data_IF_960726835272
#
_entry.id   IF_960726835272
#
_cell.length_a   1.000
_cell.length_b   1.000
_cell.length_c   1.000
_cell.angle_alpha   90.00
_cell.angle_beta   90.00
_cell.angle_gamma   90.00
#
_symmetry.space_group_name_H-M   'P 1'
#
loop_
_entity.id
_entity.type
_entity.pdbx_description
1 polymer ?
#
# COMPACT_ATOMS: atom_id res chain seq x y z
N UNK A 1 15.89 21.40 -11.20
CA UNK A 1 15.18 20.07 -10.88
C UNK A 1 14.43 20.18 -9.85
N UNK A 2 14.98 21.28 -8.42
CA UNK A 2 13.68 21.62 -7.40
C UNK A 2 12.52 21.87 -8.04
N UNK A 3 11.99 22.42 -9.03
CA UNK A 3 10.98 23.14 -9.67
C UNK A 3 10.35 22.01 -9.67
N UNK A 4 10.98 20.59 -10.36
CA UNK A 4 10.34 19.38 -10.99
C UNK A 4 9.65 18.46 -9.71
N UNK A 5 10.82 18.83 -8.47
CA UNK A 5 10.38 17.82 -7.45
C UNK A 5 8.91 18.37 -6.90
N UNK A 6 9.12 20.12 -6.55
CA UNK A 6 8.28 20.64 -6.10
C UNK A 6 6.64 20.53 -6.71
N UNK A 7 6.86 20.04 -8.14
CA UNK A 7 5.90 19.59 -8.97
C UNK A 7 5.18 18.24 -8.73
N UNK A 8 6.40 17.41 -8.29
CA UNK A 8 5.77 15.91 -8.13
C UNK A 8 5.20 15.76 -7.25
N UNK A 9 5.80 16.70 -5.83
CA UNK A 9 5.36 16.45 -4.70
C UNK A 9 3.51 17.05 -4.69
N UNK A 10 3.45 18.37 -5.17
CA UNK A 10 2.42 19.03 -5.40
C UNK A 10 1.38 18.02 -6.53
N UNK A 11 1.10 17.32 -7.24
CA UNK A 11 1.40 15.95 -7.21
C UNK A 11 0.73 14.84 -6.43
N UNK A 12 1.73 14.34 -6.12
CA UNK A 12 1.28 13.58 -4.45
C UNK A 12 0.62 13.60 -3.73
N UNK A 13 0.89 15.00 -3.15
CA UNK A 13 -0.35 15.42 -2.05
C UNK A 13 -2.26 15.58 -2.73
N UNK A 14 -1.91 15.66 -3.96
CA UNK A 14 -3.56 15.87 -4.77
C UNK A 14 -4.00 14.77 -4.40
N UNK A 15 -3.37 13.40 -5.46
CA UNK A 15 -2.97 12.38 -4.79
C UNK A 15 -3.86 11.49 -3.52
N UNK A 16 -3.08 12.06 -2.70
CA UNK A 16 -3.60 11.52 -0.93
C UNK A 16 -5.05 12.16 -1.05
N UNK A 17 -4.87 13.55 -1.14
CA UNK A 17 -6.28 14.00 -0.74
C UNK A 17 -7.72 13.82 -1.62
N UNK A 18 -7.66 12.82 -2.70
CA UNK A 18 -8.82 12.00 -3.07
C UNK A 18 -8.99 11.12 -2.24
N UNK A 19 -8.09 10.71 -1.64
CA UNK A 19 -8.71 9.52 -0.88
C UNK A 19 -9.86 9.93 0.44
N UNK A 20 -10.59 9.26 0.79
CA UNK A 20 -11.63 9.77 1.51
C UNK A 20 -12.07 9.34 2.62
N UNK A 21 -11.59 7.90 2.93
CA UNK A 21 -11.51 6.47 3.75
C UNK A 21 -10.29 5.91 4.06
N UNK A 22 -9.43 5.52 2.90
CA UNK A 22 -8.11 4.71 2.81
C UNK A 22 -7.51 4.72 1.64
N UNK A 23 -6.00 5.04 1.73
CA UNK A 23 -5.12 5.47 0.90
C UNK A 23 -4.04 3.85 0.89
N UNK A 24 -3.95 3.68 -0.30
CA UNK A 24 -3.28 1.99 -0.23
C UNK A 24 -1.87 2.51 -1.44
N UNK A 25 -0.71 2.67 -1.02
CA UNK A 25 0.26 2.92 -2.53
C UNK A 25 0.77 1.91 -2.44
N UNK A 26 1.29 1.42 -3.75
CA UNK A 26 1.65 0.46 -4.24
C UNK A 26 3.26 0.86 -5.00
N UNK A 27 4.59 -0.18 -4.79
CA UNK A 27 5.57 0.53 -5.71
C UNK A 27 5.68 -0.67 -6.00
N UNK A 28 7.02 -1.06 -7.50
CA UNK A 28 7.59 -2.52 -7.89
C UNK A 28 8.78 -2.62 -7.50
N UNK A 29 9.66 -3.43 -7.09
CA UNK A 29 10.74 -3.68 -6.59
C UNK A 29 11.35 -4.31 -8.09
N UNK A 30 10.82 -4.88 -9.16
CA UNK A 30 11.23 -4.72 -10.29
C UNK A 30 10.32 -4.51 -11.26
N UNK A 31 10.67 -3.57 -12.13
CA UNK A 31 9.85 -3.20 -13.43
C UNK A 31 10.19 -3.31 -15.52
N UNK A 32 10.02 -3.92 -15.91
CA UNK A 32 10.31 -3.97 -17.33
C UNK A 32 10.45 -2.08 -17.94
N UNK A 33 11.22 -1.24 -18.14
CA UNK A 33 11.01 -0.04 -18.54
C UNK A 33 12.08 0.25 -20.19
N UNK A 34 11.45 0.37 -21.16
CA UNK A 34 12.00 0.20 -22.47
C UNK A 34 12.69 -0.69 -22.50
N UNK A 35 12.51 -1.94 -22.53
CA UNK A 35 13.13 -3.28 -23.20
C UNK A 35 14.08 -3.48 -21.95
N UNK A 36 14.44 -2.89 -20.94
CA UNK A 36 15.34 -3.24 -19.36
C UNK A 36 14.41 -3.49 -18.31
N UNK A 37 15.31 -4.34 -17.60
CA UNK A 37 14.55 -4.73 -16.05
C UNK A 37 15.67 -3.83 -15.60
N UNK A 38 14.69 -2.99 -14.52
CA UNK A 38 15.45 -1.92 -13.79
C UNK A 38 14.71 -2.27 -12.42
N UNK A 39 15.18 -1.89 -11.53
CA UNK A 39 14.90 -1.70 -9.59
C UNK A 39 14.82 -0.91 -9.01
N UNK A 40 13.31 -0.21 -9.53
CA UNK A 40 13.12 1.16 -8.88
C UNK A 40 13.03 1.30 -7.23
N UNK A 41 14.15 2.10 -6.87
CA UNK A 41 13.73 2.52 -5.03
C UNK A 41 11.83 2.95 -5.16
N UNK A 42 11.35 3.13 -3.58
CA UNK A 42 10.45 3.60 -3.05
C UNK A 42 10.27 5.08 -3.69
N UNK A 43 9.56 5.75 -3.88
CA UNK A 43 8.79 7.14 -3.40
C UNK A 43 9.39 7.86 -2.86
N UNK A 44 10.41 8.96 -2.49
CA UNK A 44 10.98 9.67 -1.87
C UNK A 44 9.70 10.29 -1.00
N UNK A 45 8.65 10.53 -1.21
CA UNK A 45 7.64 11.46 -0.52
C UNK A 45 7.05 10.36 0.22
N UNK A 46 7.35 9.11 0.14
CA UNK A 46 6.64 8.14 1.43
C UNK A 46 7.45 8.37 2.32
N UNK A 47 9.05 8.86 2.76
CA UNK A 47 9.34 8.19 3.57
C UNK A 47 9.15 10.05 4.84
N UNK A 48 8.75 10.63 3.75
CA UNK A 48 8.72 12.56 4.25
C UNK A 48 7.16 12.29 5.03
N UNK A 49 5.94 11.09 4.86
CA UNK A 49 4.73 11.15 5.44
C UNK A 49 4.99 10.59 7.04
N UNK A 50 4.14 11.29 7.71
CA UNK A 50 4.15 10.73 9.36
C UNK A 50 4.09 9.24 9.39
N UNK A 51 5.21 9.00 9.60
CA UNK A 51 5.44 6.99 9.81
C UNK A 51 4.65 5.98 10.81
N UNK A 52 4.12 6.70 11.59
CA UNK A 52 2.85 6.20 12.59
C UNK A 52 1.63 5.77 12.00
N UNK A 53 1.31 6.71 10.42
CA UNK A 53 -0.17 6.63 10.11
C UNK A 53 0.47 5.31 8.70
N UNK A 54 1.24 4.58 8.67
CA UNK A 54 1.96 4.18 7.80
C UNK A 54 1.70 2.20 7.83
N UNK A 55 1.69 1.55 7.65
CA UNK A 55 1.52 0.49 7.29
C UNK A 55 2.22 -0.32 5.92
N UNK A 56 3.35 -0.82 6.61
CA UNK A 56 3.58 -1.76 5.17
C UNK A 56 3.81 -2.67 4.80
N UNK A 57 2.95 -3.27 3.81
CA UNK A 57 2.54 -4.50 3.54
C UNK A 57 3.69 -4.79 3.17
N UNK A 58 4.01 -6.42 3.04
CA UNK A 58 4.81 -7.68 1.97
C UNK A 58 5.76 -7.42 1.98
N UNK A 59 6.52 -6.69 2.88
CA UNK A 59 8.08 -6.62 3.35
C UNK A 59 8.48 -8.07 3.67
N UNK A 60 9.49 -8.45 3.17
CA UNK A 60 9.84 -9.82 3.55
C UNK A 60 10.74 -9.68 5.16
N UNK A 61 10.06 -10.51 6.09
CA UNK A 61 10.19 -10.18 6.91
C UNK A 61 10.03 -9.14 7.95
N UNK A 62 8.71 -8.59 7.43
CA UNK A 62 7.74 -7.30 8.19
C UNK A 62 7.25 -8.07 9.40
N UNK A 63 6.77 -7.60 10.45
CA UNK A 63 6.07 -7.72 11.61
C UNK A 63 4.80 -8.42 11.17
N UNK A 64 4.16 -8.58 11.20
CA UNK A 64 2.79 -9.01 10.63
C UNK A 64 1.48 -8.00 11.23
N UNK A 65 0.76 -7.45 10.15
CA UNK A 65 -0.03 -6.38 10.67
C UNK A 65 -0.42 -6.50 11.67
N UNK A 66 -1.43 -7.82 11.37
CA UNK A 66 -2.84 -8.02 12.71
C UNK A 66 -1.73 -9.59 13.28
N UNK A 67 -2.07 -9.61 14.26
CA UNK A 67 -2.18 -11.06 15.22
C UNK A 67 -2.67 -12.32 14.44
N UNK A 68 -2.08 -13.18 14.96
CA UNK A 68 -2.53 -14.50 14.06
C UNK A 68 -4.04 -14.62 14.49
N UNK A 69 -4.10 -14.48 15.81
CA UNK A 69 -5.46 -14.54 16.43
C UNK A 69 -6.44 -13.87 15.72
N UNK A 70 -6.51 -12.30 15.81
CA UNK A 70 -7.28 -11.93 15.02
C UNK A 70 -7.35 -11.77 13.13
N UNK A 71 -6.41 -12.29 12.81
CA UNK A 71 -5.82 -12.73 11.20
C UNK A 71 -6.80 -13.99 10.93
N UNK A 72 -7.06 -14.84 11.88
CA UNK A 72 -7.53 -16.35 12.02
C UNK A 72 -9.22 -15.75 12.38
N UNK A 73 -9.47 -14.74 13.07
CA UNK A 73 -10.57 -14.45 13.59
C UNK A 73 -11.52 -13.88 12.03
N UNK A 74 -10.82 -12.65 11.46
CA UNK A 74 -11.16 -11.80 10.35
C UNK A 74 -11.70 -12.83 8.94
N UNK A 75 -10.44 -14.05 9.03
CA UNK A 75 -10.73 -15.27 8.19
C UNK A 75 -12.12 -15.74 8.43
N UNK A 76 -12.08 -16.36 9.91
CA UNK A 76 -13.50 -17.15 9.81
C UNK A 76 -14.67 -16.03 9.69
N UNK A 77 -15.02 -15.06 10.17
CA UNK A 77 -15.82 -14.38 9.44
C UNK A 77 -16.12 -14.01 8.22
N UNK A 78 -15.30 -13.68 7.32
CA UNK A 78 -15.35 -14.13 5.66
C UNK A 78 -15.62 -15.03 5.09
N UNK A 79 -15.33 -16.36 5.63
CA UNK A 79 -16.04 -17.80 5.45
C UNK A 79 -17.29 -17.49 6.06
N UNK A 80 -17.85 -17.32 6.92
CA UNK A 80 -19.18 -17.44 7.59
C UNK A 80 -20.20 -16.62 6.35
N UNK A 81 -19.27 -15.52 5.87
CA UNK A 81 -20.16 -14.32 4.89
C UNK A 81 -20.22 -15.87 3.58
N UNK A 82 -19.41 -15.78 3.05
CA UNK A 82 -19.54 -16.87 1.88
C UNK A 82 -20.12 -17.92 1.89
N UNK A 83 -20.29 -19.12 2.79
CA UNK A 83 -21.25 -20.29 3.11
C UNK A 83 -22.67 -19.37 3.19
N UNK A 84 -23.21 -18.31 3.80
CA UNK A 84 -24.08 -17.38 3.86
C UNK A 84 -25.02 -17.44 2.54
N UNK A 85 -23.52 -17.00 1.43
CA UNK A 85 -24.28 -16.25 0.38
C UNK A 85 -24.46 -17.40 -0.95
N UNK A 86 -24.11 -18.27 -0.68
CA UNK A 86 -23.80 -19.82 -1.16
C UNK A 86 -25.18 -20.04 -1.01
N UNK A 87 -26.15 -19.98 -0.49
CA UNK A 87 -27.58 -20.71 0.51
C UNK A 87 -29.19 -20.06 -0.21
N UNK A 88 -28.83 -19.16 -1.38
CA UNK A 88 -30.07 -18.59 -2.14
C UNK A 88 -29.65 -19.12 -3.32
#
# INVERSE_FOLDING_TARGET
EEDNVEEERRLMYVGITRAKRQLTLTHCVKRKKQGTWQFPEPSRFIDEMPQEDIKILGRKGGEPIVSKEEGRSHLAGMLDMLAAKGKG
#
